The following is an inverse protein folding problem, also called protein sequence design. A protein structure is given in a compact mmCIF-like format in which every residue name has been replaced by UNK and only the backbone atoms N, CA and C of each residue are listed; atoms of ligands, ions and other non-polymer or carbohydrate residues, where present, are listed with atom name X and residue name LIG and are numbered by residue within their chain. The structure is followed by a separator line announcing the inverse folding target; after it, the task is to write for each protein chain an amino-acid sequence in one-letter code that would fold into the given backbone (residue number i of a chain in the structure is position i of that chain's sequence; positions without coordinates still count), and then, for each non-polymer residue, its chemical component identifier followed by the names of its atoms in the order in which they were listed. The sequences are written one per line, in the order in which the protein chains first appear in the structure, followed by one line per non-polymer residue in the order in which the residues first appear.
data_IF_555017188783
#
_entry.id   IF_555017188783
#
_cell.length_a   1.000
_cell.length_b   1.000
_cell.length_c   1.000
_cell.angle_alpha   90.00
_cell.angle_beta   90.00
_cell.angle_gamma   90.00
#
_symmetry.space_group_name_H-M   'P 1'
#
loop_
_entity.id
_entity.type
_entity.pdbx_description
1 polymer ?
#
# COMPACT_ATOMS: atom_id res chain seq x y z
N UNK A 1 0.20 -14.18 8.99
CA UNK A 1 -0.85 -13.42 7.72
C UNK A 1 -2.06 -13.63 7.75
N UNK A 2 -2.44 -14.18 7.88
CA UNK A 2 -3.93 -14.52 7.97
C UNK A 2 -4.66 -14.59 9.21
N UNK A 3 -4.30 -14.17 10.01
CA UNK A 3 -4.77 -14.58 11.26
C UNK A 3 -4.88 -13.41 12.65
N UNK A 4 -4.18 -12.37 12.34
CA UNK A 4 -4.84 -11.26 13.68
C UNK A 4 -6.33 -10.94 13.22
N UNK A 5 -6.89 -11.08 12.25
CA UNK A 5 -8.43 -11.54 12.50
C UNK A 5 -8.68 -12.26 13.66
N UNK A 6 -8.19 -13.57 14.43
CA UNK A 6 -8.68 -14.20 15.04
C UNK A 6 -7.69 -13.65 16.41
N UNK A 7 -6.62 -12.38 16.38
CA UNK A 7 -6.63 -11.47 17.71
C UNK A 7 -7.82 -11.03 17.94
N UNK A 8 -7.78 -9.88 16.99
CA UNK A 8 -8.74 -8.87 17.24
C UNK A 8 -10.30 -8.83 17.24
N UNK A 9 -10.41 -9.93 16.46
CA UNK A 9 -12.03 -10.71 16.32
C UNK A 9 -11.98 -10.89 18.04
N UNK A 10 -11.02 -11.98 18.44
CA UNK A 10 -11.22 -12.56 19.94
C UNK A 10 -11.58 -11.79 20.80
N UNK A 11 -10.65 -10.51 20.35
CA UNK A 11 -10.38 -9.44 21.49
C UNK A 11 -11.57 -8.76 21.69
N UNK A 12 -12.18 -8.28 20.33
CA UNK A 12 -13.71 -7.82 20.26
C UNK A 12 -14.73 -8.63 20.93
N UNK A 13 -14.75 -9.80 20.04
CA UNK A 13 -15.35 -10.88 20.93
C UNK A 13 -15.74 -10.78 22.61
N UNK A 14 -14.09 -10.82 23.12
CA UNK A 14 -14.12 -10.49 24.54
C UNK A 14 -15.04 -9.62 25.40
N UNK A 15 -14.28 -8.36 24.72
CA UNK A 15 -14.74 -7.02 25.16
C UNK A 15 -16.46 -7.22 24.72
N UNK A 16 -17.06 -7.39 23.35
CA UNK A 16 -18.28 -7.50 23.85
C UNK A 16 -19.21 -8.37 24.49
N UNK A 17 -18.62 -9.72 24.75
CA UNK A 17 -19.26 -9.98 26.02
C UNK A 17 -19.20 -9.39 27.29
N UNK A 18 -18.02 -9.09 27.34
CA UNK A 18 -17.80 -8.54 28.67
C UNK A 18 -19.03 -6.79 28.46
N UNK A 19 -19.73 -6.65 27.71
CA UNK A 19 -20.67 -5.44 27.59
C UNK A 19 -21.64 -5.67 28.65
N UNK A 20 -21.88 -4.34 29.65
CA UNK A 20 -22.78 -4.72 30.49
C UNK A 20 -24.55 -4.88 29.96
N UNK A 21 -24.86 -4.85 28.40
CA UNK A 21 -25.60 -4.71 27.74
C UNK A 21 -26.17 -6.50 27.57
N UNK A 22 -24.51 -6.99 26.87
CA UNK A 22 -24.40 -8.14 26.56
C UNK A 22 -24.90 -9.55 28.16
N UNK A 23 -24.31 -8.90 29.44
CA UNK A 23 -24.61 -9.45 30.55
C UNK A 23 -25.45 -9.49 31.39
N UNK A 24 -26.63 -8.29 31.03
CA UNK A 24 -27.81 -8.06 31.11
C UNK A 24 -29.08 -8.63 30.45
N UNK A 25 -28.91 -8.94 29.24
CA UNK A 25 -29.66 -9.98 27.97
C UNK A 25 -29.25 -10.91 28.28
N UNK A 26 -27.93 -11.40 28.48
CA UNK A 26 -27.42 -13.23 28.83
C UNK A 26 -28.23 -13.74 29.76
N UNK A 27 -28.10 -12.95 31.75
CA UNK A 27 -29.30 -13.25 32.64
C UNK A 27 -30.91 -13.33 31.90
N UNK A 28 -31.26 -12.29 31.18
CA UNK A 28 -32.64 -12.33 30.51
C UNK A 28 -32.93 -13.80 29.70
N UNK A 29 -31.93 -14.43 29.02
CA UNK A 29 -32.43 -15.26 28.24
C UNK A 29 -31.57 -16.91 28.76
N UNK A 30 -31.23 -16.38 29.77
CA UNK A 30 -30.84 -17.89 30.83
C UNK A 30 -29.29 -18.18 30.39
N UNK A 31 -28.43 -17.48 29.30
CA UNK A 31 -27.47 -18.07 28.78
C UNK A 31 -25.67 -17.59 29.30
N UNK A 32 -26.45 -16.89 30.29
CA UNK A 32 -24.98 -15.84 30.88
C UNK A 32 -23.63 -17.13 31.57
N UNK A 33 -24.49 -18.11 31.57
CA UNK A 33 -22.98 -19.22 32.02
C UNK A 33 -22.52 -19.57 30.76
N UNK A 34 -22.79 -19.68 29.65
CA UNK A 34 -22.19 -19.99 28.62
C UNK A 34 -21.57 -19.04 27.70
N UNK A 35 -21.92 -17.61 27.89
CA UNK A 35 -21.31 -16.76 27.50
C UNK A 35 -20.19 -16.38 28.43
N UNK A 36 -20.30 -16.83 29.44
CA UNK A 36 -18.82 -16.37 30.29
C UNK A 36 -17.55 -17.65 30.12
N UNK A 37 -18.61 -19.18 29.84
CA UNK A 37 -18.06 -19.86 29.25
C UNK A 37 -16.85 -19.76 27.98
N UNK A 38 -17.90 -18.86 27.06
CA UNK A 38 -17.05 -19.06 25.21
C UNK A 38 -15.89 -18.07 25.95
N UNK A 39 -16.19 -16.55 26.48
CA UNK A 39 -15.20 -15.81 26.95
C UNK A 39 -14.24 -16.37 26.97
N UNK A 40 -14.20 -17.39 28.54
CA UNK A 40 -13.37 -17.95 29.47
C UNK A 40 -11.93 -18.51 27.94
N UNK A 41 -12.65 -19.33 27.19
CA UNK A 41 -12.33 -20.46 26.57
C UNK A 41 -11.29 -19.58 25.21
N UNK A 42 -11.90 -18.66 25.12
CA UNK A 42 -11.51 -17.22 24.13
C UNK A 42 -10.37 -16.66 24.34
N UNK A 43 -10.31 -16.15 25.62
CA UNK A 43 -9.09 -15.72 26.45
C UNK A 43 -8.05 -16.47 25.86
N UNK A 44 -8.25 -17.82 26.97
CA UNK A 44 -7.48 -19.02 26.82
C UNK A 44 -6.67 -18.87 25.42
N UNK A 45 -7.45 -19.22 24.42
CA UNK A 45 -6.87 -19.50 22.89
C UNK A 45 -6.40 -18.14 22.36
N UNK A 46 -6.57 -16.91 22.78
CA UNK A 46 -6.19 -15.38 22.20
C UNK A 46 -4.71 -15.15 22.72
N UNK A 47 -5.11 -16.12 23.96
CA UNK A 47 -3.34 -16.25 24.65
C UNK A 47 -2.33 -17.27 23.97
N UNK A 48 -2.60 -17.55 22.98
CA UNK A 48 -1.35 -18.38 22.54
C UNK A 48 -1.53 -18.30 20.37
N UNK A 49 -1.50 -17.40 20.20
CA UNK A 49 -1.76 -17.26 18.47
C UNK A 49 -0.40 -16.67 18.07
N UNK A 50 0.13 -15.62 18.42
CA UNK A 50 1.58 -15.45 17.44
C UNK A 50 2.57 -16.15 17.96
N UNK A 51 3.16 -16.89 18.51
CA UNK A 51 4.32 -18.00 18.90
C UNK A 51 3.86 -19.20 18.23
N UNK A 52 2.26 -19.48 18.13
CA UNK A 52 1.60 -20.18 17.19
C UNK A 52 2.01 -19.66 15.69
N UNK A 53 1.30 -18.69 15.19
CA UNK A 53 1.93 -17.67 13.93
C UNK A 53 3.33 -17.80 13.35
N UNK A 54 4.01 -17.44 14.51
CA UNK A 54 5.93 -17.47 14.34
C UNK A 54 6.38 -19.33 13.74
N UNK A 55 5.87 -20.06 14.76
CA UNK A 55 6.21 -21.44 14.46
C UNK A 55 5.26 -21.66 13.13
N UNK A 56 4.59 -21.32 12.89
CA UNK A 56 3.41 -21.38 12.00
C UNK A 56 4.58 -21.42 10.29
N UNK A 57 5.24 -20.58 10.40
CA UNK A 57 5.96 -20.21 9.35
C UNK A 57 6.84 -21.39 9.08
N UNK A 58 7.28 -22.28 10.01
CA UNK A 58 8.41 -23.31 9.82
C UNK A 58 7.63 -24.86 10.25
N UNK A 59 6.44 -25.07 10.63
CA UNK A 59 5.38 -26.42 10.50
C UNK A 59 4.06 -26.15 10.15
N UNK A 60 3.89 -27.44 9.14
CA UNK A 60 3.16 -27.37 8.66
C UNK A 60 1.34 -27.59 9.91
N UNK A 61 2.19 -28.24 10.63
CA UNK A 61 0.54 -29.01 11.53
C UNK A 61 0.04 -27.44 12.22
N UNK A 62 0.97 -26.60 12.61
CA UNK A 62 0.66 -25.25 13.16
C UNK A 62 -0.36 -24.39 12.03
N UNK A 63 -0.17 -24.59 11.04
CA UNK A 63 -1.00 -24.07 10.02
C UNK A 63 -1.88 -24.77 10.03
N UNK A 64 -1.97 -26.17 9.82
CA UNK A 64 -3.45 -26.79 9.98
C UNK A 64 -4.69 -26.07 10.85
N UNK A 65 -3.64 -26.33 12.51
CA UNK A 65 -4.73 -25.68 13.58
C UNK A 65 -5.15 -24.65 13.48
N UNK A 66 -4.10 -23.59 13.17
CA UNK A 66 -4.85 -22.37 12.84
C UNK A 66 -6.10 -22.16 11.49
N UNK A 67 -6.06 -22.89 10.78
CA UNK A 67 -6.88 -22.85 9.63
C UNK A 67 -8.25 -23.45 10.58
N UNK A 68 -8.17 -24.40 10.93
CA UNK A 68 -9.54 -25.01 11.72
C UNK A 68 -10.02 -24.05 12.71
N UNK A 69 -9.03 -23.12 13.43
CA UNK A 69 -9.13 -22.13 14.49
C UNK A 69 -10.02 -20.94 14.18
N UNK A 70 -9.59 -20.50 12.87
CA UNK A 70 -10.11 -19.86 12.11
C UNK A 70 -11.48 -19.55 11.80
N UNK A 71 -12.03 -20.56 10.98
CA UNK A 71 -13.52 -21.03 10.89
C UNK A 71 -14.25 -20.64 12.18
N UNK A 72 -14.10 -21.25 12.99
CA UNK A 72 -14.92 -21.30 14.65
C UNK A 72 -14.67 -19.85 15.20
N UNK A 73 -13.92 -19.38 14.99
CA UNK A 73 -13.24 -17.57 15.54
C UNK A 73 -14.57 -16.75 14.65
N UNK A 74 -14.38 -17.12 13.20
CA UNK A 74 -15.51 -15.53 12.94
C UNK A 74 -16.93 -16.62 12.79
N UNK A 75 -17.42 -17.75 12.78
CA UNK A 75 -18.83 -17.91 13.42
C UNK A 75 -18.85 -17.49 14.93
N UNK A 76 -18.09 -17.43 15.66
CA UNK A 76 -18.25 -16.95 17.01
C UNK A 76 -18.25 -14.99 17.21
N UNK A 77 -17.92 -14.28 16.02
CA UNK A 77 -17.93 -12.95 15.69
C UNK A 77 -19.54 -12.70 15.18
N UNK A 78 -20.08 -13.61 14.02
CA UNK A 78 -21.08 -13.50 13.56
C UNK A 78 -21.75 -13.58 14.32
N UNK A 79 -22.13 -14.97 15.50
CA UNK A 79 -22.91 -15.17 16.26
C UNK A 79 -22.92 -13.89 17.78
N UNK A 80 -22.01 -13.17 17.95
CA UNK A 80 -22.08 -12.29 18.95
C UNK A 80 -22.78 -10.93 18.49
N UNK A 81 -22.05 -11.10 16.96
CA UNK A 81 -23.30 -9.54 16.40
C UNK A 81 -24.52 -10.05 16.53
N UNK A 82 -24.98 -10.97 15.42
CA UNK A 82 -25.94 -11.83 15.60
C UNK A 82 -27.03 -11.31 17.14
N UNK A 83 -26.46 -11.82 18.19
CA UNK A 83 -26.83 -11.47 19.25
C UNK A 83 -27.54 -10.02 19.42
N UNK A 84 -26.14 -9.30 19.53
CA UNK A 84 -26.01 -7.73 20.11
C UNK A 84 -27.22 -7.00 18.98
N UNK A 85 -27.03 -7.20 17.63
CA UNK A 85 -28.15 -6.85 16.99
C UNK A 85 -29.67 -6.64 17.39
N UNK A 86 -29.91 -8.42 17.46
CA UNK A 86 -31.50 -8.47 18.25
C UNK A 86 -31.51 -8.32 19.62
N UNK A 87 -30.68 -8.30 20.04
CA UNK A 87 -30.44 -7.51 21.85
C UNK A 87 -31.01 -5.71 21.54
N UNK A 88 -30.52 -5.28 20.86
CA UNK A 88 -30.37 -3.50 20.82
C UNK A 88 -32.06 -3.45 20.07
N UNK A 89 -32.26 -4.43 18.50
CA UNK A 89 -33.37 -4.35 18.50
C UNK A 89 -34.45 -4.44 19.16
N UNK A 90 -34.83 -5.49 19.61
CA UNK A 90 -35.49 -5.73 20.69
C UNK A 90 -35.35 -4.67 22.15
N UNK A 91 -34.56 -3.97 22.68
CA UNK A 91 -34.23 -2.74 23.46
C UNK A 91 -35.02 -1.40 22.69
N UNK A 92 -34.70 -1.31 21.48
CA UNK A 92 -35.78 0.12 21.11
C UNK A 92 -37.02 -0.39 20.68
N UNK A 93 -37.61 -1.30 20.51
CA UNK A 93 -39.09 -1.78 20.38
C UNK A 93 -39.54 -2.23 21.92
N UNK A 94 -38.92 -1.77 23.00
CA UNK A 94 -39.72 -1.78 24.17
C UNK A 94 -40.33 -0.54 24.74
N UNK A 95 -40.37 0.32 23.85
CA UNK A 95 -40.87 2.02 24.10
C UNK A 95 -42.21 2.48 24.07
N UNK A 96 -43.09 0.81 23.16
CA UNK A 96 -44.36 1.91 23.08
C UNK A 96 -45.78 0.98 23.61
N UNK A 97 -46.75 1.34 23.69
CA UNK A 97 -47.87 0.34 24.19
C UNK A 97 -48.51 -0.50 22.83
N UNK A 98 -48.17 0.28 21.63
CA UNK A 98 -49.44 0.29 20.21
C UNK A 98 -48.54 -1.46 19.72
N UNK A 99 -47.43 -1.56 19.39
CA UNK A 99 -46.63 -2.65 18.75
C UNK A 99 -47.19 -3.53 19.08
N UNK A 100 -48.26 -3.96 19.78
CA UNK A 100 -47.63 -5.16 20.43
C UNK A 100 -49.18 -6.50 19.60
N UNK A 101 -49.65 -5.87 18.57
CA UNK A 101 -51.15 -6.62 18.18
C UNK A 101 -49.92 -7.13 16.94
N UNK A 102 -49.57 -6.45 16.73
CA UNK A 102 -49.08 -6.53 14.61
C UNK A 102 -47.38 -6.96 14.55
N UNK A 103 -47.13 -7.02 15.50
CA UNK A 103 -45.76 -8.14 15.66
C UNK A 103 -45.71 -9.82 15.63
N UNK A 104 -46.93 -10.15 15.31
CA UNK A 104 -47.41 -11.86 16.05
C UNK A 104 -46.55 -12.29 14.61
N UNK A 105 -47.22 -11.85 13.69
CA UNK A 105 -47.03 -12.75 11.92
C UNK A 105 -45.99 -13.04 11.43
N UNK A 106 -44.39 -13.04 11.80
CA UNK A 106 -42.95 -13.48 11.71
C UNK A 106 -41.91 -13.59 12.99
N UNK A 107 -42.78 -13.51 13.93
CA UNK A 107 -42.21 -13.28 15.51
C UNK A 107 -41.64 -15.12 15.79
N UNK A 108 -40.15 -14.67 16.91
CA UNK A 108 -39.71 -15.83 17.36
C UNK A 108 -40.11 -15.88 18.87
N UNK A 109 -41.49 -16.49 19.00
CA UNK A 109 -42.08 -15.80 20.13
C UNK A 109 -42.56 -16.59 21.39
N UNK A 110 -40.47 -16.72 21.86
CA UNK A 110 -41.04 -17.21 23.33
C UNK A 110 -39.59 -17.01 23.24
N UNK A 111 -38.95 -15.88 24.72
CA UNK A 111 -37.59 -16.32 25.38
C UNK A 111 -37.14 -17.00 25.28
N UNK A 112 -37.90 -17.83 25.91
CA UNK A 112 -37.11 -19.49 26.59
C UNK A 112 -36.75 -20.19 25.13
N UNK A 113 -37.41 -20.06 23.90
CA UNK A 113 -36.93 -20.85 22.81
C UNK A 113 -36.28 -20.05 22.08
N UNK A 114 -35.95 -18.60 21.85
CA UNK A 114 -34.81 -17.90 21.30
C UNK A 114 -33.59 -18.19 22.26
N UNK A 115 -33.96 -17.98 23.49
CA UNK A 115 -32.48 -17.87 24.27
C UNK A 115 -32.22 -19.85 24.38
N UNK A 116 -32.49 -20.69 24.51
CA UNK A 116 -32.12 -22.05 23.79
C UNK A 116 -31.62 -22.36 23.08
N UNK A 117 -32.27 -22.01 21.82
CA UNK A 117 -32.21 -21.90 20.16
C UNK A 117 -30.21 -21.39 20.39
N UNK A 118 -30.06 -20.05 20.85
CA UNK A 118 -29.13 -19.46 20.90
C UNK A 118 -27.96 -19.99 21.90
N UNK A 119 -28.63 -20.61 23.45
CA UNK A 119 -27.97 -21.55 24.13
C UNK A 119 -27.17 -22.52 23.47
N UNK A 120 -27.22 -23.12 22.83
CA UNK A 120 -27.27 -24.09 21.97
C UNK A 120 -26.37 -24.06 20.76
N UNK A 121 -26.46 -22.44 19.92
CA UNK A 121 -25.31 -22.20 19.15
C UNK A 121 -23.96 -21.75 19.99
N UNK A 122 -24.11 -21.23 21.06
CA UNK A 122 -23.37 -20.61 22.15
C UNK A 122 -22.51 -22.29 22.61
N UNK A 123 -22.95 -22.99 23.27
CA UNK A 123 -22.22 -24.14 23.26
C UNK A 123 -21.85 -24.88 21.90
N UNK A 124 -22.38 -25.13 21.03
CA UNK A 124 -21.86 -25.66 19.63
C UNK A 124 -20.66 -25.06 19.45
N UNK A 125 -20.56 -23.60 19.28
CA UNK A 125 -18.98 -22.87 18.99
C UNK A 125 -17.74 -23.13 20.11
N UNK A 126 -18.54 -23.04 21.38
CA UNK A 126 -17.72 -23.04 22.56
C UNK A 126 -17.01 -24.61 22.81
N UNK A 127 -17.75 -25.82 21.90
CA UNK A 127 -17.27 -27.28 21.90
C UNK A 127 -16.43 -27.29 21.20
N UNK A 128 -16.29 -26.65 20.15
CA UNK A 128 -15.66 -26.59 18.70
C UNK A 128 -13.75 -26.09 19.06
N UNK A 129 -14.59 -24.85 20.03
CA UNK A 129 -13.08 -24.36 20.14
C UNK A 129 -12.68 -24.97 21.46
N UNK A 130 -12.99 -25.45 22.36
CA UNK A 130 -12.33 -26.57 23.58
C UNK A 130 -11.91 -27.54 22.90
N UNK A 131 -12.43 -27.96 21.79
CA UNK A 131 -11.72 -29.44 21.05
C UNK A 131 -10.42 -29.25 20.35
N UNK A 132 -10.18 -27.40 19.54
CA UNK A 132 -9.38 -27.00 19.36
C UNK A 132 -7.96 -26.50 20.39
N UNK A 133 -8.75 -26.12 21.33
CA UNK A 133 -7.74 -25.74 22.32
C UNK A 133 -7.02 -27.06 23.34
N UNK A 134 -7.94 -28.47 23.19
CA UNK A 134 -7.35 -30.05 23.47
C UNK A 134 -6.08 -30.28 22.79
N UNK A 135 -6.51 -30.43 21.27
CA UNK A 135 -5.51 -30.27 20.26
C UNK A 135 -3.83 -29.73 20.27
N UNK A 136 -3.96 -28.66 21.04
CA UNK A 136 -3.10 -27.61 21.08
C UNK A 136 -1.99 -28.39 22.38
N UNK A 137 -2.30 -29.42 23.16
CA UNK A 137 -1.09 -29.59 24.30
C UNK A 137 -0.03 -30.34 23.74
N UNK A 138 -0.19 -31.26 22.38
CA UNK A 138 1.40 -31.54 22.28
C UNK A 138 2.44 -31.04 21.73
N UNK A 139 1.96 -29.21 21.32
CA UNK A 139 2.64 -28.45 20.43
C UNK A 139 3.04 -27.09 20.81
N UNK A 140 2.71 -26.75 22.14
CA UNK A 140 3.80 -25.83 23.26
C UNK A 140 3.78 -24.38 22.47
N UNK A 141 3.12 -23.92 22.41
CA UNK A 141 2.18 -22.30 21.17
C UNK A 141 2.47 -21.25 22.82
N UNK A 142 2.43 -20.14 22.34
CA UNK A 142 2.38 -18.48 22.96
C UNK A 142 1.68 -17.64 21.93
N UNK A 143 1.21 -16.79 23.13
CA UNK A 143 -0.01 -15.51 22.59
C UNK A 143 0.20 -14.15 21.23
N UNK A 144 -0.54 -13.61 20.86
CA UNK A 144 -0.96 -12.26 19.67
C UNK A 144 -1.23 -12.89 18.83
N UNK A 145 -0.94 -12.49 17.21
CA UNK A 145 -1.27 -12.86 15.62
C UNK A 145 -0.50 -11.37 14.59
N UNK A 146 -1.46 -11.73 12.89
CA UNK A 146 -1.15 -10.74 11.98
C UNK A 146 -2.41 -11.22 10.27
N UNK A 147 -3.14 -10.25 9.82
CA UNK A 147 -4.10 -10.60 9.46
C UNK A 147 -5.17 -11.14 7.81
N UNK A 148 -6.07 -11.49 7.05
CA UNK A 148 -6.39 -12.50 6.13
C UNK A 148 -7.60 -11.11 5.08
N UNK A 149 -7.50 -11.20 3.48
CA UNK A 149 -7.50 -10.49 2.52
C UNK A 149 -8.78 -10.56 1.63
N UNK A 150 -8.28 -9.24 0.44
CA UNK A 150 -9.41 -8.48 -0.52
C UNK A 150 -9.57 -8.80 -2.09
N UNK A 151 -9.96 -8.29 -2.78
CA UNK A 151 -10.11 -8.55 -4.27
C UNK A 151 -9.17 -6.37 -4.78
N UNK A 152 -9.60 -6.68 -5.95
CA UNK A 152 -8.56 -4.96 -6.63
C UNK A 152 -9.20 -4.45 -7.68
N UNK A 153 -9.04 -3.23 -7.57
CA UNK A 153 -9.41 -2.08 -8.70
C UNK A 153 -9.02 -0.49 -9.10
N UNK A 154 -7.94 -0.90 -10.37
CA UNK A 154 -7.60 0.91 -10.98
C UNK A 154 -6.28 1.37 -9.97
N UNK A 155 -5.58 1.95 -10.80
CA UNK A 155 -4.58 2.86 -10.68
C UNK A 155 -4.27 4.39 -10.87
N UNK A 156 -3.63 5.09 -10.27
CA UNK A 156 -3.72 6.60 -10.33
C UNK A 156 -2.66 7.06 -11.67
N UNK A 157 -2.41 8.36 -11.72
CA UNK A 157 -1.37 9.25 -12.06
C UNK A 157 -0.60 9.50 -11.99
N UNK A 158 0.92 9.85 -12.27
CA UNK A 158 2.31 9.96 -12.17
C UNK A 158 2.14 11.41 -12.75
N UNK A 159 2.33 12.62 -11.93
CA UNK A 159 2.53 14.29 -12.42
C UNK A 159 4.11 14.17 -13.25
N UNK A 160 3.83 15.30 -14.03
CA UNK A 160 5.18 15.47 -15.18
C UNK A 160 6.02 16.52 -13.82
N UNK A 161 5.76 16.64 -12.79
CA UNK A 161 6.60 17.90 -12.39
C UNK A 161 7.07 17.91 -11.49
N UNK A 162 8.66 17.62 -10.94
CA UNK A 162 9.53 17.42 -9.64
C UNK A 162 10.55 18.71 -9.46
N UNK A 163 10.44 19.23 -7.72
CA UNK A 163 11.50 20.34 -8.12
C UNK A 163 13.49 19.95 -8.27
N UNK A 164 13.33 20.93 -9.33
CA UNK A 164 14.88 20.61 -9.59
C UNK A 164 16.01 20.18 -8.63
N UNK A 165 15.86 21.16 -6.78
CA UNK A 165 16.40 20.97 -5.56
C UNK A 165 16.28 19.64 -4.93
N UNK A 166 15.69 19.22 -5.42
CA UNK A 166 14.65 17.54 -4.94
C UNK A 166 15.67 16.57 -5.46
N UNK A 167 16.18 16.71 -6.41
CA UNK A 167 16.75 15.86 -7.57
C UNK A 167 18.73 15.96 -7.35
N UNK A 168 19.00 14.76 -6.97
CA UNK A 168 20.46 14.73 -6.00
C UNK A 168 21.12 13.30 -6.86
N UNK A 169 22.28 13.18 -7.68
CA UNK A 169 23.10 12.86 -8.50
C UNK A 169 22.73 12.35 -9.54
N UNK A 170 21.37 13.42 -10.07
CA UNK A 170 20.81 12.38 -11.96
C UNK A 170 21.15 13.95 -12.77
N UNK A 171 22.28 14.75 -12.48
CA UNK A 171 22.94 15.90 -13.33
C UNK A 171 23.22 15.47 -14.79
N UNK A 172 24.28 14.57 -14.71
CA UNK A 172 24.43 13.83 -15.55
C UNK A 172 23.55 12.88 -16.71
N UNK A 173 23.22 12.54 -15.66
CA UNK A 173 21.90 11.52 -16.48
C UNK A 173 20.82 12.25 -17.15
N UNK A 174 20.67 13.49 -16.54
CA UNK A 174 19.80 14.49 -17.16
C UNK A 174 20.36 15.30 -18.13
N UNK A 175 21.65 15.63 -18.09
CA UNK A 175 22.12 15.93 -19.27
C UNK A 175 22.79 15.39 -20.09
N UNK A 176 23.28 13.83 -20.27
CA UNK A 176 22.81 13.33 -21.53
C UNK A 176 22.08 13.01 -22.37
N UNK A 177 20.70 13.01 -21.35
CA UNK A 177 19.35 12.91 -22.42
C UNK A 177 19.04 13.62 -22.87
N UNK A 178 19.45 14.88 -22.31
CA UNK A 178 18.78 16.42 -23.04
C UNK A 178 19.66 16.96 -24.02
N UNK A 179 20.98 16.46 -24.43
CA UNK A 179 21.83 16.57 -25.40
C UNK A 179 21.59 15.77 -26.31
N UNK A 180 20.69 14.59 -25.97
CA UNK A 180 20.89 13.33 -26.88
C UNK A 180 19.65 13.82 -27.94
N UNK A 181 18.49 14.43 -27.16
CA UNK A 181 16.75 15.00 -27.42
C UNK A 181 17.41 16.02 -28.48
N UNK A 182 18.34 16.67 -28.27
CA UNK A 182 18.64 18.19 -28.96
C UNK A 182 19.33 18.11 -29.64
N UNK A 183 20.07 16.93 -30.06
CA UNK A 183 20.85 16.80 -31.32
C UNK A 183 21.06 15.53 -32.12
N UNK A 184 19.99 14.74 -31.24
CA UNK A 184 20.07 13.48 -33.04
C UNK A 184 19.18 13.69 -33.78
N UNK A 185 20.18 12.96 -35.10
CA UNK A 185 19.45 13.15 -36.59
C UNK A 185 19.01 12.07 -37.11
N UNK A 186 18.57 11.13 -35.50
CA UNK A 186 17.52 10.17 -37.10
C UNK A 186 16.58 10.32 -37.87
N UNK A 187 16.26 9.12 -38.60
CA UNK A 187 15.98 8.93 -39.76
C UNK A 187 14.23 8.81 -40.25
N UNK A 188 13.84 8.44 -38.58
CA UNK A 188 12.75 8.17 -38.09
C UNK A 188 12.05 9.81 -37.76
N UNK A 189 10.87 10.08 -37.97
CA UNK A 189 10.20 11.19 -37.82
C UNK A 189 9.74 11.13 -36.24
N UNK A 190 9.39 10.17 -35.49
CA UNK A 190 9.40 9.83 -33.94
C UNK A 190 10.12 8.99 -33.58
N UNK A 191 11.13 9.43 -32.90
CA UNK A 191 12.32 8.46 -31.97
C UNK A 191 11.63 7.74 -30.34
N UNK A 192 12.05 6.66 -30.00
CA UNK A 192 11.67 6.57 -28.85
C UNK A 192 12.75 5.79 -27.96
N UNK A 193 12.97 6.62 -26.68
CA UNK A 193 14.21 5.79 -26.02
C UNK A 193 13.45 5.34 -24.13
N UNK A 194 13.69 4.25 -24.22
CA UNK A 194 13.44 3.44 -22.81
C UNK A 194 14.20 3.50 -21.78
N UNK A 195 13.80 3.90 -20.58
CA UNK A 195 14.92 4.24 -19.30
C UNK A 195 14.46 2.87 -18.30
N UNK A 196 15.25 1.86 -18.24
CA UNK A 196 15.41 0.48 -17.49
C UNK A 196 15.94 0.91 -16.13
N UNK A 197 15.16 -0.31 -14.87
CA UNK A 197 16.10 0.03 -14.09
C UNK A 197 15.01 -1.06 -12.65
N UNK A 198 14.98 -1.01 -12.04
CA UNK A 198 14.68 -1.67 -10.74
C UNK A 198 13.74 -0.63 -10.38
N UNK A 199 13.02 -0.98 -9.62
CA UNK A 199 11.76 -0.18 -8.80
C UNK A 199 12.64 0.90 -7.67
N UNK A 200 11.99 1.61 -7.74
CA UNK A 200 12.91 2.87 -6.50
C UNK A 200 14.26 3.43 -7.06
N UNK A 201 14.63 3.05 -7.81
CA UNK A 201 15.93 3.76 -8.67
C UNK A 201 15.55 5.57 -9.19
N UNK A 202 14.55 5.56 -9.36
CA UNK A 202 14.09 6.74 -9.88
C UNK A 202 13.97 7.81 -11.31
N UNK A 203 13.30 6.37 -11.89
CA UNK A 203 13.26 6.82 -13.53
C UNK A 203 12.09 7.73 -13.42
N UNK A 204 10.75 7.59 -13.40
CA UNK A 204 10.20 8.80 -12.95
C UNK A 204 10.87 10.15 -12.57
N UNK A 205 11.38 9.97 -11.68
CA UNK A 205 12.31 11.38 -11.58
C UNK A 205 12.77 11.78 -12.15
N UNK A 206 13.77 11.27 -12.85
CA UNK A 206 14.57 11.47 -14.19
C UNK A 206 13.79 11.76 -15.07
N UNK A 207 13.08 11.15 -15.77
CA UNK A 207 11.70 11.42 -16.88
C UNK A 207 11.14 12.85 -16.52
N UNK A 208 10.82 12.95 -14.96
CA UNK A 208 10.46 14.68 -14.63
C UNK A 208 11.68 15.79 -14.92
N UNK A 209 12.47 15.12 -14.26
CA UNK A 209 14.05 16.25 -14.02
C UNK A 209 13.98 16.62 -15.82
N UNK A 210 14.18 15.37 -17.23
CA UNK A 210 14.27 15.88 -18.13
C UNK A 210 13.04 16.44 -18.86
N UNK A 211 11.96 16.25 -18.07
CA UNK A 211 10.86 16.61 -18.95
C UNK A 211 10.95 18.10 -18.34
N UNK A 212 11.13 18.84 -17.84
CA UNK A 212 11.46 19.75 -17.02
C UNK A 212 12.44 21.33 -17.31
N UNK A 213 13.50 20.69 -17.87
CA UNK A 213 14.74 21.38 -18.37
C UNK A 213 13.98 22.52 -19.25
N UNK A 214 14.76 23.72 -19.50
CA UNK A 214 14.43 24.55 -20.33
C UNK A 214 14.90 24.59 -21.51
N UNK A 215 15.92 23.98 -21.94
CA UNK A 215 16.16 23.49 -23.19
C UNK A 215 14.63 22.34 -24.15
N UNK A 216 14.25 21.61 -23.03
CA UNK A 216 13.33 20.75 -23.58
C UNK A 216 12.31 21.39 -23.80
N UNK A 217 12.18 22.59 -23.06
CA UNK A 217 10.62 23.59 -22.66
C UNK A 217 10.30 24.30 -24.07
N UNK A 218 11.73 25.00 -24.90
CA UNK A 218 12.07 25.57 -25.81
C UNK A 218 12.54 25.24 -26.77
N UNK A 219 12.44 23.55 -26.97
CA UNK A 219 12.95 22.68 -28.29
C UNK A 219 11.81 21.84 -28.97
N UNK A 220 10.53 21.54 -28.27
CA UNK A 220 9.33 21.07 -28.25
C UNK A 220 8.04 21.66 -28.16
N UNK A 221 7.65 22.18 -29.48
CA UNK A 221 5.92 22.65 -29.43
C UNK A 221 5.25 21.70 -28.51
N UNK A 222 5.16 20.65 -28.36
CA UNK A 222 3.81 20.15 -27.69
C UNK A 222 4.59 19.13 -26.21
N UNK A 223 4.15 19.41 -25.26
CA UNK A 223 4.89 18.44 -24.34
C UNK A 223 4.05 17.48 -23.53
N UNK A 224 3.45 16.42 -22.85
CA UNK A 224 2.60 15.46 -22.91
C UNK A 224 3.25 14.70 -22.04
N UNK A 225 2.38 14.15 -20.95
CA UNK A 225 2.91 13.05 -19.97
C UNK A 225 1.59 12.37 -19.50
N UNK A 226 1.51 10.91 -19.80
CA UNK A 226 1.01 10.07 -19.28
C UNK A 226 1.40 8.67 -18.32
N UNK A 227 0.77 8.54 -17.49
CA UNK A 227 0.96 7.46 -16.37
C UNK A 227 0.25 6.34 -16.80
N UNK A 228 0.84 5.52 -17.32
CA UNK A 228 0.57 4.09 -18.33
C UNK A 228 -0.05 3.66 -17.11
N UNK A 229 -1.47 2.60 -16.81
CA UNK A 229 -1.66 1.89 -16.10
C UNK A 229 -1.34 0.40 -15.86
N UNK A 230 -1.34 -0.22 -15.13
CA UNK A 230 -1.50 -1.76 -15.08
C UNK A 230 -1.67 -2.55 -15.81
N UNK A 231 -2.67 -2.17 -16.34
CA UNK A 231 -3.61 -2.68 -17.84
C UNK A 231 -3.10 -1.29 -18.76
N UNK A 232 -2.49 -1.96 -19.61
CA UNK A 232 -2.15 -0.65 -20.94
C UNK A 232 -3.27 -0.84 -22.23
N UNK A 233 -4.24 -0.22 -22.11
CA UNK A 233 -5.80 0.02 -22.78
C UNK A 233 -5.35 1.17 -23.97
N UNK A 234 -4.98 1.30 -24.87
CA UNK A 234 -5.06 1.95 -26.28
C UNK A 234 -5.85 2.79 -26.43
N UNK A 235 -7.14 2.94 -25.52
CA UNK A 235 -7.97 3.87 -25.26
C UNK A 235 -7.85 4.28 -24.65
N UNK A 236 -7.80 4.41 -23.25
CA UNK A 236 -7.25 5.11 -21.96
C UNK A 236 -5.98 5.60 -22.52
N UNK A 237 -5.12 5.17 -23.12
CA UNK A 237 -3.25 5.55 -22.90
C UNK A 237 -3.98 7.29 -24.42
N UNK A 238 -4.77 6.82 -25.60
CA UNK A 238 -5.16 8.08 -26.63
C UNK A 238 -5.70 9.33 -25.39
N UNK A 239 -6.67 9.08 -24.69
CA UNK A 239 -7.40 9.67 -23.93
C UNK A 239 -6.44 10.50 -22.74
N UNK A 240 -5.75 9.69 -21.89
CA UNK A 240 -5.19 10.38 -21.22
C UNK A 240 -3.82 11.50 -22.40
N UNK A 241 -3.75 10.86 -23.25
CA UNK A 241 -2.44 11.78 -23.90
C UNK A 241 -3.35 13.39 -24.42
N UNK A 242 -4.67 12.93 -24.76
CA UNK A 242 -5.63 14.29 -25.13
C UNK A 242 -5.74 14.78 -23.60
N UNK A 243 -6.01 14.19 -23.04
CA UNK A 243 -6.15 14.97 -21.51
C UNK A 243 -4.63 15.83 -21.13
N UNK A 244 -3.74 15.85 -21.04
CA UNK A 244 -2.23 16.01 -21.23
C UNK A 244 -2.31 17.34 -22.26
N UNK A 245 -3.03 17.80 -23.11
CA UNK A 245 -3.12 18.86 -24.26
C UNK A 245 -4.46 19.97 -23.38
N UNK A 246 -5.05 19.67 -22.68
CA UNK A 246 -6.36 20.46 -21.90
C UNK A 246 -7.72 20.02 -23.12
N UNK A 247 -7.79 19.23 -23.51
CA UNK A 247 -8.72 18.72 -24.37
C UNK A 247 -9.83 18.19 -23.88
N UNK A 248 -11.16 18.34 -24.08
CA UNK A 248 -12.18 17.56 -23.14
C UNK A 248 -12.57 16.30 -23.83
N UNK A 249 -12.69 14.79 -22.74
CA UNK A 249 -12.80 13.89 -22.97
C UNK A 249 -14.49 13.62 -23.28
N UNK A 250 -15.53 13.49 -24.27
CA UNK A 250 -16.92 12.77 -24.13
C UNK A 250 -16.40 11.54 -24.13
N UNK A 251 -17.82 10.90 -24.04
CA UNK A 251 -18.02 9.14 -24.46
C UNK A 251 -17.48 9.26 -25.90
N UNK A 252 -16.67 9.27 -26.32
CA UNK A 252 -15.61 8.82 -27.52
C UNK A 252 -15.34 7.35 -27.80
N UNK A 253 -15.54 7.12 -29.17
CA UNK A 253 -14.56 5.58 -29.52
C UNK A 253 -13.36 6.05 -30.10
N UNK A 254 -12.81 4.80 -30.04
CA UNK A 254 -11.28 4.77 -30.33
C UNK A 254 -10.90 5.25 -31.87
N UNK A 255 -11.68 5.26 -32.80
CA UNK A 255 -11.78 5.87 -33.90
C UNK A 255 -11.71 7.38 -33.93
N UNK A 256 -12.58 8.18 -33.01
CA UNK A 256 -12.73 9.83 -32.59
C UNK A 256 -11.85 10.44 -32.32
N UNK A 257 -11.25 9.10 -31.60
CA UNK A 257 -9.83 9.81 -30.41
C UNK A 257 -8.62 9.76 -31.24
N UNK A 258 -8.83 8.62 -31.75
CA UNK A 258 -7.38 8.55 -32.81
C UNK A 258 -7.37 9.38 -34.01
N UNK A 259 -8.24 10.33 -34.40
CA UNK A 259 -8.82 11.36 -35.52
C UNK A 259 -8.14 12.70 -34.82
N UNK A 260 -8.75 13.14 -33.67
CA UNK A 260 -8.13 13.78 -32.71
C UNK A 260 -7.04 14.07 -32.33
N UNK A 261 -6.48 13.00 -31.33
CA UNK A 261 -5.18 12.97 -31.11
C UNK A 261 -4.08 13.22 -32.72
N UNK A 262 -4.37 12.52 -33.60
CA UNK A 262 -3.79 13.06 -34.88
C UNK A 262 -3.61 14.29 -35.57
N UNK A 263 -4.88 14.62 -35.50
CA UNK A 263 -5.11 16.19 -35.52
C UNK A 263 -3.80 17.48 -34.88
N UNK A 264 -3.69 16.45 -33.49
CA UNK A 264 -3.40 17.57 -32.34
C UNK A 264 -1.80 17.51 -32.53
N UNK A 265 -1.27 16.30 -32.88
CA UNK A 265 -0.12 15.91 -32.92
C UNK A 265 1.01 16.22 -34.12
N UNK A 266 0.13 16.12 -35.76
CA UNK A 266 0.18 16.27 -36.65
C UNK A 266 1.33 17.68 -37.00
N UNK A 267 2.03 17.17 -37.66
CA UNK A 267 3.01 18.11 -38.96
C UNK A 267 3.59 19.15 -36.79
N UNK A 268 3.46 18.91 -35.41
CA UNK A 268 4.03 19.48 -34.87
C UNK A 268 5.09 18.28 -33.86
N UNK A 269 6.29 19.04 -33.43
CA UNK A 269 7.26 18.50 -33.09
C UNK A 269 7.05 18.19 -31.22
N UNK A 270 7.08 17.05 -30.85
CA UNK A 270 6.65 17.04 -29.46
C UNK A 270 7.31 16.04 -28.82
N UNK A 271 7.43 16.29 -27.60
CA UNK A 271 7.94 15.31 -26.04
C UNK A 271 6.81 14.41 -25.85
N UNK A 272 6.76 13.23 -25.45
CA UNK A 272 6.14 12.56 -25.19
C UNK A 272 6.57 11.64 -24.11
N UNK A 273 5.85 11.51 -22.93
CA UNK A 273 6.56 10.59 -21.32
C UNK A 273 5.49 9.81 -21.46
N UNK A 274 5.69 8.12 -21.52
CA UNK A 274 5.18 7.23 -21.14
C UNK A 274 5.75 6.35 -19.78
N UNK A 275 5.44 7.26 -19.17
CA UNK A 275 6.06 6.65 -17.59
C UNK A 275 5.15 5.40 -16.65
N UNK A 276 5.52 4.36 -16.38
CA UNK A 276 5.79 3.26 -15.42
C UNK A 276 4.92 1.87 -15.97
N UNK A 277 5.22 1.83 -17.85
CA UNK A 277 4.81 0.84 -18.99
C UNK A 277 5.38 -0.66 -18.39
N UNK A 278 4.28 -1.14 -17.97
CA UNK A 278 4.87 -2.73 -17.79
C UNK A 278 4.45 -4.01 -18.95
N UNK A 279 3.43 -3.54 -20.06
CA UNK A 279 2.83 -4.40 -21.33
C UNK A 279 3.94 -4.68 -22.08
N UNK A 280 4.18 -6.00 -22.00
CA UNK A 280 4.83 -7.07 -23.57
C UNK A 280 4.42 -7.76 -24.37
N UNK A 281 2.96 -7.12 -24.87
CA UNK A 281 2.04 -7.19 -25.97
C UNK A 281 3.14 -6.61 -27.08
N UNK A 282 3.36 -7.14 -28.13
CA UNK A 282 3.69 -6.21 -29.19
C UNK A 282 2.74 -5.68 -30.11
N UNK A 283 2.10 -6.19 -29.98
CA UNK A 283 0.59 -5.99 -31.12
C UNK A 283 -0.04 -4.48 -30.43
N UNK A 284 -0.44 -4.34 -28.94
CA UNK A 284 -0.80 -3.23 -28.57
C UNK A 284 0.45 -1.88 -28.86
N UNK A 285 1.62 -2.10 -28.54
CA UNK A 285 2.57 -1.19 -28.84
C UNK A 285 2.71 -0.71 -29.98
N UNK A 286 2.53 -1.66 -31.38
CA UNK A 286 2.40 -1.43 -32.61
C UNK A 286 1.56 -0.13 -33.15
N UNK A 287 0.40 -1.01 -32.48
CA UNK A 287 -1.20 -0.22 -32.60
C UNK A 287 -1.11 1.29 -32.12
N UNK A 288 -0.39 1.44 -30.94
CA UNK A 288 -0.04 2.62 -30.22
C UNK A 288 0.88 3.71 -30.84
N UNK A 289 2.38 3.04 -31.56
CA UNK A 289 2.65 3.59 -32.23
C UNK A 289 2.44 3.86 -33.70
N UNK A 290 1.76 3.52 -34.29
CA UNK A 290 0.90 3.81 -35.78
C UNK A 290 0.67 5.46 -35.40
N UNK A 291 -0.75 5.22 -34.37
CA UNK A 291 -1.52 6.21 -34.15
C UNK A 291 -0.07 7.92 -33.46
N UNK A 292 0.92 7.69 -32.94
CA UNK A 292 1.76 8.21 -32.67
C UNK A 292 2.75 8.81 -33.82
N UNK A 293 2.95 8.25 -34.81
CA UNK A 293 4.19 8.25 -35.81
C UNK A 293 3.87 9.77 -36.96
N UNK A 294 2.94 10.53 -36.53
CA UNK A 294 2.61 11.60 -37.78
C UNK A 294 2.91 12.60 -37.47
N UNK A 295 3.97 12.94 -35.86
CA UNK A 295 4.84 14.00 -35.42
C UNK A 295 5.42 14.35 -36.69
N UNK A 296 6.26 15.62 -36.57
CA UNK A 296 7.00 16.31 -36.97
C UNK A 296 8.47 15.43 -36.84
N UNK A 297 9.40 15.51 -37.34
CA UNK A 297 11.07 15.01 -37.39
C UNK A 297 11.54 15.48 -36.52
N UNK A 298 12.38 14.62 -35.40
CA UNK A 298 12.52 14.52 -33.97
C UNK A 298 12.10 15.01 -33.01
N UNK A 299 10.40 14.47 -33.42
CA UNK A 299 9.36 14.38 -31.67
C UNK A 299 10.24 12.71 -31.35
N UNK A 300 9.64 12.54 -30.01
CA UNK A 300 10.31 11.95 -28.84
C UNK A 300 9.67 11.44 -27.74
N UNK A 301 9.62 10.36 -27.94
CA UNK A 301 9.07 9.31 -26.89
C UNK A 301 10.14 8.97 -25.44
N UNK A 302 9.23 9.11 -24.38
CA UNK A 302 10.27 8.42 -23.57
C UNK A 302 9.31 7.25 -22.68
N UNK A 303 9.73 6.10 -22.69
CA UNK A 303 9.36 5.35 -21.89
C UNK A 303 9.99 5.06 -20.69
N UNK A 304 9.28 5.29 -19.28
CA UNK A 304 9.65 4.64 -18.09
C UNK A 304 9.08 2.92 -17.62
N UNK A 305 10.16 1.94 -17.62
CA UNK A 305 9.80 0.53 -17.29
C UNK A 305 10.93 0.24 -16.37
N UNK A 306 10.19 -1.17 -15.98
CA UNK A 306 11.38 -2.18 -15.02
C UNK A 306 11.34 -3.40 -15.30
N UNK A 307 11.06 -3.68 -17.28
CA UNK A 307 11.66 -4.79 -17.93
C UNK A 307 12.13 -4.20 -18.73
N UNK A 308 13.56 -5.18 -18.98
CA UNK A 308 13.84 -4.97 -20.83
C UNK A 308 13.35 -5.46 -21.79
N UNK A 309 12.14 -6.29 -21.78
CA UNK A 309 11.76 -6.73 -22.58
C UNK A 309 10.33 -6.26 -23.31
N UNK A 310 9.76 -4.68 -22.30
CA UNK A 310 8.89 -3.92 -23.03
C UNK A 310 9.83 -2.76 -23.35
N UNK A 311 11.29 -2.52 -23.12
CA UNK A 311 11.97 -1.76 -23.61
C UNK A 311 12.65 -2.04 -25.17
N UNK A 312 12.85 -3.34 -25.03
CA UNK A 312 13.05 -4.19 -26.80
C UNK A 312 12.13 -3.93 -27.86
N UNK A 313 10.73 -3.79 -27.01
CA UNK A 313 9.51 -3.92 -27.81
C UNK A 313 9.45 -2.15 -28.08
N UNK A 314 9.49 -1.87 -27.08
CA UNK A 314 8.87 0.11 -27.72
C UNK A 314 10.31 0.98 -27.83
N UNK A 315 11.36 0.41 -27.69
CA UNK A 315 12.79 1.56 -28.29
C UNK A 315 12.95 1.75 -29.96
N UNK A 316 13.27 2.59 -30.33
CA UNK A 316 14.05 2.91 -31.74
C UNK A 316 15.29 2.71 -30.72
N UNK A 317 15.95 3.16 -30.29
CA UNK A 317 17.37 3.19 -29.75
C UNK A 317 17.51 2.56 -29.08
N UNK A 318 18.56 2.23 -27.94
CA UNK A 318 19.04 1.27 -26.98
C UNK A 318 18.59 2.27 -26.25
N UNK A 319 17.90 0.85 -24.82
CA UNK A 319 17.60 1.40 -24.07
C UNK A 319 18.70 2.54 -22.92
N UNK A 320 18.30 3.29 -22.03
CA UNK A 320 19.06 4.23 -20.88
C UNK A 320 19.22 3.13 -19.59
N UNK A 321 19.96 2.30 -19.41
CA UNK A 321 20.08 1.90 -17.97
C UNK A 321 20.66 2.72 -17.01
N UNK A 322 19.27 2.99 -15.75
CA UNK A 322 19.35 3.85 -14.95
C UNK A 322 20.22 3.22 -13.93
N UNK A 323 21.45 3.16 -13.82
CA UNK A 323 21.93 2.80 -12.40
C UNK A 323 21.39 3.54 -10.97
N UNK A 324 22.67 2.96 -9.47
CA UNK A 324 22.55 3.60 -8.40
C UNK A 324 22.97 4.49 -8.40
N UNK A 325 22.20 5.53 -7.80
CA UNK A 325 23.30 6.67 -7.05
C UNK A 325 24.73 6.74 -6.81
N UNK A 326 26.11 7.35 -7.51
CA UNK A 326 27.50 6.94 -6.65
C UNK A 326 26.63 7.41 -4.94
N UNK A 327 28.01 6.70 -4.41
CA UNK A 327 28.30 6.92 -2.56
C UNK A 327 27.84 8.64 -2.34
N UNK A 328 28.89 9.24 -2.86
CA UNK A 328 29.03 10.77 -2.32
C UNK A 328 27.17 11.43 -2.38
N UNK A 329 26.76 10.94 -3.97
CA UNK A 329 25.34 11.85 -4.21
C UNK A 329 24.38 10.84 -2.82
N UNK A 330 24.58 9.97 -2.43
CA UNK A 330 23.92 8.77 -2.01
C UNK A 330 23.84 9.16 -0.29
N UNK A 331 25.26 9.53 -0.07
CA UNK A 331 25.23 10.10 1.23
C UNK A 331 25.04 11.71 1.19
N UNK A 332 24.99 12.57 0.18
CA UNK A 332 24.22 13.77 0.30
C UNK A 332 22.96 14.35 0.67
N UNK A 333 22.19 12.94 -0.20
CA UNK A 333 20.55 12.61 -0.41
C UNK A 333 20.54 12.45 1.10
N UNK A 334 20.86 11.41 2.14
CA UNK A 334 20.64 11.29 3.28
C UNK A 334 21.30 12.60 4.24
N UNK A 335 21.89 13.07 3.94
CA UNK A 335 22.19 14.04 4.88
C UNK A 335 21.59 15.16 4.70
N UNK A 336 21.00 15.09 3.38
CA UNK A 336 19.90 16.35 3.07
C UNK A 336 18.28 16.49 3.85
N UNK A 337 18.20 14.69 4.27
CA UNK A 337 16.85 14.32 5.03
C UNK A 337 17.42 14.27 6.50
N UNK A 338 18.33 13.16 7.04
CA UNK A 338 18.47 13.32 8.55
C UNK A 338 19.55 14.44 9.36
N UNK A 339 20.08 15.19 8.54
CA UNK A 339 20.71 16.48 8.76
C UNK A 339 20.51 17.93 8.35
N UNK A 340 19.64 18.02 7.93
CA UNK A 340 18.81 18.89 6.99
C UNK A 340 19.81 19.45 6.46
N UNK A 341 20.91 18.45 5.74
CA UNK A 341 21.82 19.18 4.94
C UNK A 341 23.35 19.54 5.99
N UNK A 342 23.47 19.59 6.51
CA UNK A 342 24.13 19.63 7.98
C UNK A 342 25.42 18.39 8.02
N UNK A 343 26.64 18.40 8.04
CA UNK A 343 27.34 16.92 8.80
C UNK A 343 27.20 16.75 10.17
N UNK A 344 27.01 15.67 10.21
CA UNK A 344 26.69 14.79 11.92
C UNK A 344 27.50 15.78 12.86
N UNK A 345 26.88 15.62 13.84
CA UNK A 345 27.41 16.34 14.97
C UNK A 345 29.11 15.43 15.43
N UNK A 346 27.97 13.90 15.84
CA UNK A 346 29.39 12.79 16.37
C UNK A 346 30.55 12.43 14.61
N UNK A 347 31.50 12.76 15.23
CA UNK A 347 31.77 12.31 14.18
C UNK A 347 32.30 10.55 13.78
N UNK A 348 31.67 9.47 14.71
CA UNK A 348 31.69 8.55 14.43
C UNK A 348 30.36 8.01 13.61
N UNK A 349 28.98 9.40 13.84
CA UNK A 349 27.98 9.00 13.04
C UNK A 349 27.98 9.26 11.56
N UNK A 350 29.05 9.32 11.42
CA UNK A 350 29.61 9.86 9.42
C UNK A 350 29.91 8.56 8.91
N UNK A 351 31.02 7.91 9.62
CA UNK A 351 31.37 6.29 9.05
C UNK A 351 30.27 5.57 9.23
N UNK A 352 29.33 5.35 10.54
CA UNK A 352 28.55 4.77 10.62
C UNK A 352 27.52 4.75 9.36
N UNK A 353 26.59 5.99 9.37
CA UNK A 353 25.72 6.23 8.27
C UNK A 353 26.43 6.04 6.76
N UNK A 354 27.80 6.15 6.25
CA UNK A 354 28.17 5.81 5.13
C UNK A 354 28.40 4.10 5.02
N UNK A 355 28.67 3.44 6.20
CA UNK A 355 27.99 1.59 6.34
C UNK A 355 27.11 1.55 5.43
N UNK A 356 26.02 2.36 6.82
CA UNK A 356 24.59 1.61 6.06
C UNK A 356 24.45 2.14 4.44
N UNK A 357 24.79 3.64 4.14
CA UNK A 357 24.08 3.87 2.59
C UNK A 357 24.81 2.62 1.99
N UNK A 358 25.76 2.46 2.13
CA UNK A 358 26.67 0.70 1.12
C UNK A 358 25.80 0.35 1.19
N UNK A 359 25.25 -0.24 2.21
CA UNK A 359 24.12 -1.63 1.76
C UNK A 359 22.95 -0.87 1.14
N UNK A 360 22.77 -0.19 1.08
CA UNK A 360 21.31 0.91 0.07
C UNK A 360 21.76 0.35 -1.53
N UNK A 361 22.68 0.30 -2.00
CA UNK A 361 23.14 0.02 -3.40
C UNK A 361 22.94 1.00 -4.06
N UNK A 362 23.20 2.35 -3.33
CA UNK A 362 22.81 3.81 -4.21
C UNK A 362 21.17 3.45 -4.53
N UNK A 363 20.82 3.21 -4.07
CA UNK A 363 18.59 2.65 -4.51
C UNK A 363 18.24 4.08 -3.86
N UNK A 364 17.80 5.33 -4.66
CA UNK A 364 17.21 6.32 -4.09
C UNK A 364 16.32 6.30 -2.83
N UNK A 365 15.08 5.56 -3.34
CA UNK A 365 13.99 5.13 -2.46
C UNK A 365 14.61 4.26 -1.26
N UNK A 366 15.56 3.72 -1.16
CA UNK A 366 15.79 2.83 0.16
C UNK A 366 16.74 3.60 1.10
N UNK A 367 17.71 4.84 -0.09
CA UNK A 367 18.09 5.84 0.99
C UNK A 367 17.31 6.27 1.37
N UNK A 368 16.14 6.83 1.24
CA UNK A 368 15.19 8.06 1.80
C UNK A 368 14.30 6.78 2.88
N UNK A 369 14.03 5.83 2.42
CA UNK A 369 13.40 4.84 3.88
C UNK A 369 14.05 4.76 5.41
N UNK A 370 15.13 4.30 4.83
CA UNK A 370 16.26 4.11 6.15
C UNK A 370 16.56 5.65 6.55
N UNK A 371 17.38 6.30 5.76
CA UNK A 371 17.15 7.91 6.45
C UNK A 371 15.70 8.00 7.25
N UNK A 372 14.61 7.93 6.75
CA UNK A 372 13.51 8.09 7.86
C UNK A 372 13.17 7.43 8.82
N UNK A 373 13.82 5.84 9.03
CA UNK A 373 14.23 5.57 10.70
C UNK A 373 15.15 6.27 11.40
N UNK A 374 16.35 6.54 11.00
CA UNK A 374 17.39 7.30 11.43
C UNK A 374 17.14 8.68 11.35
N UNK A 375 15.83 9.35 10.95
CA UNK A 375 15.61 10.78 11.42
C UNK A 375 15.39 10.65 13.24
N UNK A 376 14.89 9.81 13.31
CA UNK A 376 14.42 9.81 15.21
C UNK A 376 15.06 9.26 15.93
N UNK A 377 17.03 8.95 15.37
CA UNK A 377 18.11 8.21 16.05
C UNK A 377 18.92 9.70 16.65
N UNK A 378 19.14 9.74 17.56
CA UNK A 378 20.16 10.80 18.21
C UNK A 378 21.26 10.09 18.71
N UNK A 379 21.12 8.62 19.49
CA UNK A 379 22.13 8.34 19.58
C UNK A 379 23.16 7.43 18.86
N UNK A 380 24.76 7.59 19.17
CA UNK A 380 25.66 6.74 17.81
C UNK A 380 25.14 5.15 18.48
N UNK A 381 24.84 4.78 19.36
CA UNK A 381 24.45 3.68 20.21
C UNK A 381 23.78 2.97 19.44
N UNK A 382 22.39 3.52 18.54
CA UNK A 382 21.19 2.86 17.90
C UNK A 382 21.51 3.21 17.10
N UNK A 383 22.54 3.85 16.08
CA UNK A 383 22.88 3.83 14.78
C UNK A 383 24.13 2.61 14.64
N UNK A 384 24.57 1.53 15.47
CA UNK A 384 25.18 1.06 15.24
C UNK A 384 24.37 -0.25 16.01
N UNK A 385 23.40 -0.13 16.69
CA UNK A 385 22.95 -1.39 16.44
C UNK A 385 21.88 -1.74 15.34
N UNK A 386 21.58 -0.34 14.77
CA UNK A 386 20.63 -0.42 13.51
C UNK A 386 21.38 -1.11 12.67
N UNK A 387 23.00 -0.78 12.23
CA UNK A 387 23.71 -1.26 11.32
C UNK A 387 23.94 -2.62 11.69
N UNK A 388 24.16 -3.29 12.66
CA UNK A 388 24.79 -4.34 13.45
C UNK A 388 23.64 -5.61 13.10
N UNK A 389 22.48 -5.26 13.98
CA UNK A 389 21.04 -5.75 13.86
C UNK A 389 20.15 -5.70 12.74
N UNK A 390 19.57 -4.91 12.72
CA UNK A 390 18.39 -4.51 11.99
C UNK A 390 18.56 -4.34 10.09
N UNK A 391 20.03 -4.04 10.44
CA UNK A 391 20.50 -4.01 8.49
C UNK A 391 21.39 -5.46 8.33
N UNK A 392 21.73 -6.23 9.06
CA UNK A 392 22.30 -7.46 8.74
C UNK A 392 21.27 -8.27 8.42
N UNK A 393 19.83 -8.47 9.30
CA UNK A 393 18.67 -9.38 8.38
C UNK A 393 18.18 -8.94 7.63
N UNK A 394 18.24 -7.86 7.03
CA UNK A 394 18.24 -7.32 5.64
C UNK A 394 19.30 -8.03 4.35
N UNK A 395 19.95 -8.24 4.70
CA UNK A 395 21.77 -8.29 3.86
C UNK A 395 21.86 -9.87 3.43
N UNK A 396 21.35 -10.68 3.98
CA UNK A 396 21.24 -12.05 4.00
C UNK A 396 19.93 -12.51 2.94
N UNK A 397 18.84 -11.58 2.95
CA UNK A 397 17.72 -12.03 1.63
C UNK A 397 17.69 -10.83 0.38
N UNK A 398 18.20 -11.58 -0.43
CA UNK A 398 18.43 -10.42 -1.82
C UNK A 398 18.75 -9.19 -2.06
N UNK A 399 19.05 -9.24 -3.10
CA UNK A 399 19.67 -7.69 -3.73
C UNK A 399 18.29 -7.06 -4.08
N UNK A 400 17.30 -6.78 -3.10
CA UNK A 400 16.14 -5.56 -3.71
C UNK A 400 15.75 -4.62 -2.60
N UNK A 401 14.48 -3.91 -2.86
CA UNK A 401 14.25 -2.79 -1.95
C UNK A 401 12.71 -3.56 -1.10
N UNK A 402 12.23 -4.31 -1.33
CA UNK A 402 11.68 -5.44 -0.62
C UNK A 402 11.93 -5.53 1.11
N UNK A 403 13.40 -5.93 1.23
CA UNK A 403 13.75 -5.93 2.53
C UNK A 403 13.80 -4.52 3.30
N UNK A 404 14.13 -3.82 2.34
CA UNK A 404 14.65 -2.34 3.42
C UNK A 404 12.85 -1.73 3.56
N UNK A 405 12.19 -2.19 2.63
CA UNK A 405 10.65 -1.47 2.78
C UNK A 405 9.46 -2.77 3.92
N UNK A 406 10.25 -3.60 4.28
CA UNK A 406 9.89 -4.67 5.18
C UNK A 406 10.46 -4.00 6.66
N UNK A 407 11.76 -3.55 6.33
CA UNK A 407 12.43 -3.36 7.96
C UNK A 407 11.81 -1.71 8.26
N UNK A 408 11.36 -1.04 7.17
CA UNK A 408 10.29 0.14 7.86
C UNK A 408 9.23 0.16 8.40
N UNK A 409 8.48 -1.29 7.93
CA UNK A 409 7.03 -1.42 8.28
C UNK A 409 7.68 -2.20 9.62
N UNK A 410 8.61 -2.87 9.53
CA UNK A 410 8.81 -3.76 11.21
C UNK A 410 9.27 -2.99 12.25
N UNK A 411 9.09 -1.31 11.77
CA UNK A 411 9.97 -0.43 12.67
C UNK A 411 8.56 0.77 13.84
N UNK A 412 7.10 -0.07 12.58
CA UNK A 412 5.78 0.77 13.21
C UNK A 412 5.91 0.20 14.67
N UNK A 413 4.84 0.84 15.04
CA UNK A 413 4.79 0.18 15.93
C UNK A 413 2.95 -0.46 16.00
N UNK A 414 2.36 -1.13 17.06
CA UNK A 414 1.21 -2.62 16.16
C UNK A 414 0.32 -1.36 15.87
N UNK A 415 -0.32 -0.48 16.63
CA UNK A 415 -1.72 0.18 15.87
C UNK A 415 -1.53 0.61 14.23
N UNK A 416 -0.32 1.10 13.78
CA UNK A 416 0.55 1.63 12.28
C UNK A 416 0.74 0.57 11.60
N UNK A 417 0.81 -0.42 12.15
CA UNK A 417 1.05 -2.06 11.29
C UNK A 417 -0.74 -2.52 10.36
N UNK A 418 -1.67 -1.92 11.31
CA UNK A 418 -2.85 -2.31 10.90
C UNK A 418 -3.27 -0.86 10.01
N UNK A 419 -3.17 -0.01 10.32
CA UNK A 419 -3.34 1.39 9.75
C UNK A 419 -2.66 0.92 7.83
N UNK A 420 -1.02 0.50 8.04
CA UNK A 420 -0.27 0.59 6.51
C UNK A 420 -1.20 -0.84 6.34
N UNK A 421 -1.39 -1.78 6.95
CA UNK A 421 -2.04 -3.16 6.21
C UNK A 421 -3.03 -3.18 5.76
N UNK A 422 -3.93 -1.62 6.60
CA UNK A 422 -5.33 -1.68 5.31
C UNK A 422 -5.27 -0.50 4.36
N UNK A 423 -3.76 0.08 3.98
CA UNK A 423 -3.50 0.32 3.40
C UNK A 423 -3.55 0.22 1.98
N UNK A 424 -3.08 -1.44 2.13
CA UNK A 424 -3.05 -2.69 1.26
C UNK A 424 -4.06 -3.30 0.69
N UNK A 425 -5.70 -2.81 1.03
CA UNK A 425 -7.33 -2.57 1.18
C UNK A 425 -7.27 -1.92 -0.04
N UNK A 426 -6.47 -1.22 -0.13
CA UNK A 426 -6.88 0.28 -1.58
C UNK A 426 -6.10 -0.40 -2.58
N UNK A 427 -6.76 -0.28 -3.84
CA UNK A 427 -6.32 -0.03 -5.13
C UNK A 427 -4.36 0.31 -4.80
N UNK A 428 -3.57 -0.31 -5.42
CA UNK A 428 -2.17 0.21 -6.19
C UNK A 428 -2.43 1.40 -6.67
N UNK A 429 -1.54 2.34 -5.93
CA UNK A 429 -1.68 3.56 -6.26
C UNK A 429 -3.64 4.06 -6.16
N UNK A 430 -4.38 4.45 -5.29
CA UNK A 430 -5.18 4.89 -5.14
C UNK A 430 -5.61 6.52 -4.52
N UNK A 431 -6.20 7.27 -5.11
CA UNK A 431 -6.28 8.98 -3.97
C UNK A 431 -7.07 8.76 -2.87
N UNK A 432 -6.23 8.47 -1.88
CA UNK A 432 -7.12 8.06 -0.64
C UNK A 432 -7.21 9.55 -0.12
N UNK A 433 -8.29 10.33 0.38
CA UNK A 433 -9.05 11.23 0.84
C UNK A 433 -8.63 10.62 2.22
N UNK A 434 -7.87 11.51 3.09
CA UNK A 434 -7.17 11.76 4.16
C UNK A 434 -8.33 11.18 5.68
N UNK A 435 -9.39 12.15 5.69
CA UNK A 435 -10.66 12.11 6.31
C UNK A 435 -11.20 10.93 6.07
N UNK A 436 -11.42 10.28 5.09
CA UNK A 436 -11.92 9.05 4.92
C UNK A 436 -11.39 7.58 5.68
N UNK A 437 -10.29 7.78 5.21
CA UNK A 437 -8.88 6.90 5.69
C UNK A 437 -8.58 7.21 6.87
N UNK A 438 -8.89 8.37 7.81
CA UNK A 438 -8.90 8.10 9.53
C UNK A 438 -10.42 8.13 9.49
N UNK A 439 -11.42 8.19 9.35
CA UNK A 439 -12.65 7.61 9.51
C UNK A 439 -12.92 6.35 9.32
N UNK A 440 -12.36 5.50 8.93
CA UNK A 440 -12.23 4.13 8.35
C UNK A 440 -11.54 3.31 9.31
N UNK A 441 -10.39 3.95 9.93
CA UNK A 441 -8.88 3.40 10.69
C UNK A 441 -9.87 3.32 12.21
N UNK A 442 -10.53 4.41 12.34
CA UNK A 442 -11.48 4.62 13.30
C UNK A 442 -12.39 3.88 14.10
N UNK A 443 -13.10 3.32 12.93
CA UNK A 443 -14.39 2.51 12.27
C UNK A 443 -13.92 0.86 12.71
N UNK A 444 -13.05 0.59 12.05
CA UNK A 444 -12.33 -0.29 11.75
C UNK A 444 -11.78 -0.72 13.30
N UNK A 445 -11.72 0.23 14.03
CA UNK A 445 -10.71 0.25 16.04
C UNK A 445 -9.40 0.54 15.82
N UNK A 446 -8.54 0.38 14.70
CA UNK A 446 -7.24 0.88 14.54
C UNK A 446 -6.77 1.88 15.51
N UNK A 447 -7.28 2.94 15.75
CA UNK A 447 -7.41 4.25 16.17
C UNK A 447 -8.22 4.38 17.29
N UNK A 448 -8.24 5.00 18.44
CA UNK A 448 -9.07 5.74 19.34
C UNK A 448 -9.90 7.41 19.16
N UNK A 449 -10.53 7.43 19.51
CA UNK A 449 -11.37 8.53 18.80
C UNK A 449 -10.18 9.84 19.69
N UNK A 450 -9.74 9.44 21.31
CA UNK A 450 -9.04 10.59 21.69
C UNK A 450 -7.60 11.08 21.26
N UNK A 451 -6.98 9.76 20.60
CA UNK A 451 -6.13 10.40 19.57
C UNK A 451 -6.23 11.00 18.15
N UNK A 452 -6.99 11.99 17.53
CA UNK A 452 -7.23 12.52 16.52
C UNK A 452 -6.17 13.91 16.24
N UNK A 453 -5.44 14.39 17.01
CA UNK A 453 -4.42 14.74 17.08
C UNK A 453 -3.25 14.20 16.56
N UNK A 454 -2.87 13.00 17.37
CA UNK A 454 -1.76 12.12 17.10
C UNK A 454 -2.11 11.49 15.72
N UNK A 455 -3.14 11.25 15.18
CA UNK A 455 -3.16 10.14 13.98
C UNK A 455 -2.98 11.25 12.72
N UNK A 456 -3.38 12.44 12.75
CA UNK A 456 -2.95 13.20 11.94
C UNK A 456 -1.39 13.84 12.01
N UNK A 457 -1.11 13.57 13.08
CA UNK A 457 0.31 13.84 13.13
C UNK A 457 0.97 12.52 12.49
N UNK A 458 0.42 11.18 12.65
CA UNK A 458 1.15 10.10 12.03
C UNK A 458 1.12 9.81 10.90
N UNK A 459 -0.25 10.17 10.20
CA UNK A 459 -0.46 9.93 8.96
C UNK A 459 0.89 11.72 8.08
N UNK A 460 0.56 12.51 8.60
CA UNK A 460 1.95 13.70 8.25
C UNK A 460 3.40 13.17 8.04
N UNK A 461 3.34 12.02 8.86
CA UNK A 461 5.07 11.58 9.18
C UNK A 461 5.13 10.25 8.59
N UNK A 462 3.99 9.08 8.03
CA UNK A 462 4.19 7.63 7.85
C UNK A 462 3.78 7.92 6.24
N UNK A 463 3.14 8.54 5.97
CA UNK A 463 2.78 8.88 4.39
C UNK A 463 3.45 9.50 3.47
N UNK A 464 4.26 10.90 4.20
CA UNK A 464 4.45 11.79 3.77
C UNK A 464 5.96 11.76 3.28
N UNK A 465 6.94 10.53 4.15
CA UNK A 465 8.05 9.66 4.10
C UNK A 465 7.73 8.33 2.97
N UNK A 466 7.28 8.06 3.32
CA UNK A 466 6.90 6.34 2.56
C UNK A 466 6.89 6.21 0.83
N UNK A 467 5.93 7.24 0.80
CA UNK A 467 5.36 7.75 -0.61
C UNK A 467 6.02 8.63 -1.22
N UNK A 468 6.83 9.60 -0.75
CA UNK A 468 7.11 10.45 -1.25
C UNK A 468 6.22 11.63 -1.84
N UNK A 469 5.96 12.69 -1.61
CA UNK A 469 5.43 13.87 -1.18
C UNK A 469 3.76 14.04 -1.25
N UNK A 470 3.66 15.80 -0.75
CA UNK A 470 2.25 16.16 -0.26
C UNK A 470 1.02 15.87 -0.99
N UNK A 471 1.23 15.16 -2.49
CA UNK A 471 0.30 14.78 -3.62
C UNK A 471 -0.66 14.02 -3.54
N UNK A 472 -0.12 13.01 -3.22
CA UNK A 472 -1.94 11.67 -2.74
C UNK A 472 -2.54 11.24 -1.94
N UNK A 473 -2.70 12.92 -1.35
CA UNK A 473 -4.15 13.19 -0.42
C UNK A 473 -4.87 14.51 -0.31
N UNK A 474 -5.73 14.39 -0.30
CA UNK A 474 -6.87 16.23 -0.61
C UNK A 474 -6.80 16.15 0.79
N UNK A 475 -6.79 16.98 1.24
CA UNK A 475 -6.51 17.39 2.55
C UNK A 475 -7.85 17.86 3.34
#
# INVERSE_FOLDING_TARGET
MAEQVLFNIAKDIIKKLSSGVLQQIGQWWGVNDELEKLKSTLTTIQAVLLDAEEKSALNNQVKVWLGKLKVVVYDADDLVDDFLTEALHRQALGGNKVSKEVCLFFSPSNRIVYGYKMAHKIKAIRERLDAISKDRQDYHFWERVTEAPLLSRGRDQTISYVGEEEVIGREDDRKAIVDLLLHSTTEDNVSVIPFVGMGGLGKTTLAQYVYNDEKVKTHFELKLWVCVSDVFDLKVIVEKTLKSMGKELGNFELDQLQIRLRNEISRKKYFLVLDDVWNEDIQKWLDLKVLLKCGARGSWILVTTCSEMVAKITGTLPHYPLEGLALDKSWSMFKKIVFKGEEPRSPNVKPIGKQIIKKCGGVPLAIKTIASILYFKETEGEWLHFLQDDLSKIAQNENGILPTLKLSYDHLSPHLKHCFAYCALFPKNYEIDVKILIHQWIAHGFIELSNKVYALKILALSILWIYGGDHFFKM
#
